data_IF_162128075578
#
_entry.id   IF_162128075578
#
_cell.length_a   1.000
_cell.length_b   1.000
_cell.length_c   1.000
_cell.angle_alpha   90.00
_cell.angle_beta   90.00
_cell.angle_gamma   90.00
#
_symmetry.space_group_name_H-M   'P 1'
#
loop_
_entity.id
_entity.type
_entity.pdbx_description
1 polymer ?
#
# COMPACT_ATOMS: atom_id res chain seq x y z
N UNK A 1 17.13 -2.91 -3.33
CA UNK A 1 15.89 -1.99 -4.01
C UNK A 1 15.02 -3.58 -4.74
N UNK A 2 15.24 -4.39 -4.71
CA UNK A 2 14.29 -5.65 -5.22
C UNK A 2 13.49 -5.95 -4.04
N UNK A 3 14.31 -5.41 -2.60
CA UNK A 3 13.48 -5.79 -1.24
C UNK A 3 12.42 -4.70 -0.93
N UNK A 4 12.81 -3.11 -1.46
CA UNK A 4 11.56 -2.52 -1.48
C UNK A 4 10.60 -2.87 -2.27
N UNK A 5 11.07 -3.69 -3.58
CA UNK A 5 9.66 -4.23 -4.44
C UNK A 5 9.01 -5.21 -4.34
N UNK A 6 9.58 -6.37 -3.31
CA UNK A 6 8.96 -6.94 -2.70
C UNK A 6 7.92 -6.55 -1.65
N UNK A 7 8.85 -6.22 -0.88
CA UNK A 7 7.19 -5.17 0.32
C UNK A 7 6.17 -4.86 -0.18
N UNK A 8 6.38 -3.99 -1.14
CA UNK A 8 5.45 -3.11 -2.10
C UNK A 8 4.24 -4.00 -3.21
N UNK A 9 4.89 -4.95 -3.24
CA UNK A 9 3.67 -6.02 -3.93
C UNK A 9 3.12 -6.47 -3.31
N UNK A 10 3.95 -7.02 -1.90
CA UNK A 10 3.24 -7.33 -0.42
C UNK A 10 2.13 -6.63 0.24
N UNK A 11 2.26 -5.29 -0.31
CA UNK A 11 1.22 -4.27 0.38
C UNK A 11 0.04 -4.48 -0.17
N UNK A 12 0.89 -4.09 -2.33
CA UNK A 12 -0.31 -4.12 -3.40
C UNK A 12 -1.70 -4.94 -3.05
N UNK A 13 -0.94 -6.29 -2.87
CA UNK A 13 -2.42 -7.11 -3.19
C UNK A 13 -2.99 -7.35 -2.32
N UNK A 14 -2.41 -6.98 -0.52
CA UNK A 14 -2.94 -7.24 0.98
C UNK A 14 -4.13 -6.05 0.48
N UNK A 15 -3.60 -4.78 0.00
CA UNK A 15 -4.76 -3.84 0.19
C UNK A 15 -5.96 -3.99 -0.77
N UNK A 16 -5.69 -4.65 -1.68
CA UNK A 16 -6.61 -5.15 -2.81
C UNK A 16 -7.38 -6.11 -1.73
N UNK A 17 -7.00 -7.11 -1.57
CA UNK A 17 -7.68 -7.56 -0.42
C UNK A 17 -8.14 -7.14 0.75
N UNK A 18 -7.31 -6.88 1.70
CA UNK A 18 -7.97 -5.77 2.45
C UNK A 18 -9.52 -5.02 2.12
N UNK A 19 -9.58 -4.23 1.24
CA UNK A 19 -10.70 -3.80 0.73
C UNK A 19 -12.01 -4.69 0.09
N UNK A 20 -11.79 -5.56 -0.28
CA UNK A 20 -12.82 -6.12 -0.64
C UNK A 20 -13.23 -7.46 0.27
N UNK A 21 -12.49 -7.39 1.56
CA UNK A 21 -12.69 -8.34 2.65
C UNK A 21 -13.73 -6.75 3.45
N UNK A 22 -13.53 -6.09 3.60
CA UNK A 22 -14.08 -5.10 3.75
C UNK A 22 -15.48 -4.26 3.28
N UNK A 23 -15.71 -4.82 2.55
CA UNK A 23 -16.78 -4.63 1.22
C UNK A 23 -17.54 -6.22 1.58
N UNK A 24 -17.08 -7.26 1.33
CA UNK A 24 -17.98 -8.57 1.41
C UNK A 24 -18.62 -8.45 3.14
N UNK A 25 -17.80 -7.92 3.88
CA UNK A 25 -18.52 -8.12 5.30
C UNK A 25 -19.74 -6.85 5.65
N UNK A 26 -19.59 -6.54 4.64
CA UNK A 26 -20.81 -5.13 4.95
C UNK A 26 -21.86 -5.50 3.93
N UNK A 27 -21.21 -5.78 2.95
CA UNK A 27 -22.80 -6.01 1.80
C UNK A 27 -23.84 -7.12 1.36
N UNK A 28 -23.21 -8.18 1.77
CA UNK A 28 -24.04 -9.65 2.32
C UNK A 28 -23.56 -10.56 0.65
N UNK A 29 -23.14 -10.40 -0.57
CA UNK A 29 -23.16 -10.98 -1.33
C UNK A 29 -21.40 -10.70 -1.75
N UNK A 30 -21.04 -11.63 -1.34
CA UNK A 30 -19.06 -11.77 -1.15
C UNK A 30 -18.83 -11.99 -2.84
N UNK A 31 -19.13 -12.59 -3.09
CA UNK A 31 -18.52 -12.83 -4.56
C UNK A 31 -18.51 -11.82 -5.80
N UNK A 32 -19.94 -11.14 -5.61
CA UNK A 32 -19.86 -10.27 -6.66
C UNK A 32 -19.57 -9.15 -5.86
N UNK A 33 -18.91 -8.44 -4.92
CA UNK A 33 -18.41 -7.50 -4.34
C UNK A 33 -17.06 -7.60 -4.34
N UNK A 34 -16.68 -8.78 -3.92
CA UNK A 34 -15.22 -8.79 -4.23
C UNK A 34 -14.57 -8.61 -6.01
N UNK A 35 -15.60 -9.54 -6.46
CA UNK A 35 -15.44 -9.11 -8.32
C UNK A 35 -15.26 -7.60 -8.36
N UNK A 36 -16.01 -7.26 -8.29
CA UNK A 36 -16.06 -5.70 -8.86
C UNK A 36 -14.97 -4.68 -8.10
N UNK A 37 -14.71 -5.08 -6.59
CA UNK A 37 -13.40 -4.27 -6.18
C UNK A 37 -12.08 -4.67 -6.77
N UNK A 38 -11.85 -6.29 -7.03
CA UNK A 38 -10.58 -6.59 -8.15
C UNK A 38 -10.92 -6.37 -9.06
N UNK A 39 -11.68 -6.01 -10.02
CA UNK A 39 -11.58 -5.42 -11.03
C UNK A 39 -11.50 -3.69 -11.29
N UNK A 40 -12.32 -3.00 -10.31
CA UNK A 40 -11.86 -1.70 -10.43
C UNK A 40 -10.39 -1.39 -9.72
N UNK A 41 -9.94 -2.01 -8.72
CA UNK A 41 -8.64 -2.48 -8.55
C UNK A 41 -7.58 -2.20 -9.80
N UNK A 42 -7.80 -3.10 -10.33
CA UNK A 42 -6.99 -3.66 -11.05
C UNK A 42 -6.84 -2.87 -12.82
N UNK A 43 -8.15 -2.32 -12.88
CA UNK A 43 -8.30 -0.78 -13.82
C UNK A 43 -7.90 0.27 -13.43
N UNK A 44 -7.16 0.29 -12.25
CA UNK A 44 -7.24 1.49 -11.58
C UNK A 44 -5.44 1.32 -11.27
N UNK A 45 -5.29 0.13 -11.33
CA UNK A 45 -3.87 0.00 -11.56
C UNK A 45 -2.82 0.23 -12.46
N UNK A 46 -3.57 -0.20 -13.79
CA UNK A 46 -3.62 0.30 -15.51
C UNK A 46 -3.59 1.63 -15.33
N UNK A 47 -4.55 2.30 -15.06
CA UNK A 47 -4.62 3.87 -15.29
C UNK A 47 -3.45 4.24 -14.11
N UNK A 48 -2.78 3.57 -13.50
CA UNK A 48 -1.35 4.28 -12.76
C UNK A 48 -0.36 4.06 -13.01
N UNK A 49 0.04 3.04 -13.77
CA UNK A 49 1.02 2.53 -14.41
C UNK A 49 1.18 2.99 -15.80
N UNK A 50 -0.27 3.85 -16.59
CA UNK A 50 -0.27 4.70 -17.60
C UNK A 50 0.16 6.04 -17.31
N UNK A 51 -0.12 6.31 -15.87
CA UNK A 51 0.02 7.47 -15.59
C UNK A 51 1.43 7.78 -15.23
N UNK A 52 2.24 6.52 -15.05
CA UNK A 52 3.91 6.71 -14.57
C UNK A 52 4.64 7.66 -15.65
N UNK A 53 4.01 7.43 -17.29
CA UNK A 53 4.72 7.98 -18.36
C UNK A 53 4.40 9.85 -17.98
N UNK A 54 3.64 10.05 -17.21
CA UNK A 54 3.67 11.39 -17.26
C UNK A 54 4.69 11.82 -16.27
N UNK A 55 5.25 11.25 -15.60
CA UNK A 55 6.64 11.31 -14.60
C UNK A 55 7.82 11.27 -15.38
N UNK A 56 8.26 12.32 -16.08
CA UNK A 56 9.67 12.23 -17.13
C UNK A 56 10.93 12.88 -16.25
N UNK A 57 10.70 13.73 -15.02
CA UNK A 57 12.21 14.06 -14.23
C UNK A 57 11.91 13.60 -13.00
N UNK A 58 12.96 13.54 -11.84
CA UNK A 58 13.12 13.35 -10.71
C UNK A 58 12.18 12.00 -10.34
N UNK A 59 12.42 10.72 -11.03
CA UNK A 59 11.74 9.51 -11.07
C UNK A 59 11.58 8.88 -9.65
N UNK A 60 13.43 9.39 -8.85
CA UNK A 60 13.37 8.36 -7.86
C UNK A 60 12.81 9.09 -6.64
N UNK A 61 12.41 10.99 -6.55
CA UNK A 61 12.06 11.21 -5.47
C UNK A 61 10.32 11.28 -5.94
N UNK A 62 9.63 10.91 -7.27
CA UNK A 62 8.24 11.02 -7.24
C UNK A 62 8.23 9.30 -6.61
N UNK A 63 8.85 8.18 -7.35
CA UNK A 63 8.83 6.99 -6.81
C UNK A 63 9.01 7.04 -5.09
N UNK A 64 9.43 7.71 -3.90
CA UNK A 64 9.63 7.93 -3.04
C UNK A 64 8.24 8.26 -2.68
N UNK A 65 8.08 9.60 -3.55
CA UNK A 65 6.61 10.52 -2.85
C UNK A 65 5.05 9.93 -3.03
N UNK A 66 5.39 8.62 -4.12
CA UNK A 66 4.01 7.93 -4.32
C UNK A 66 4.02 6.59 -3.68
N UNK A 67 5.45 5.74 -3.05
CA UNK A 67 5.44 4.80 -1.78
C UNK A 67 4.73 5.91 -0.48
N UNK A 68 5.07 7.15 -0.36
CA UNK A 68 4.92 7.90 0.96
C UNK A 68 3.07 7.81 1.20
N UNK A 69 3.13 7.95 -0.26
CA UNK A 69 1.55 8.60 -0.38
C UNK A 69 0.68 7.11 -0.21
N UNK A 70 0.92 6.44 -0.77
CA UNK A 70 0.42 4.84 -0.61
C UNK A 70 0.66 4.30 0.79
N UNK A 71 1.86 5.02 1.70
CA UNK A 71 1.98 4.37 2.97
C UNK A 71 0.20 5.05 3.71
N UNK A 72 0.38 6.69 3.68
CA UNK A 72 -0.99 7.30 4.43
C UNK A 72 -2.09 6.91 3.94
N UNK A 73 -2.70 7.15 2.55
CA UNK A 73 -3.86 6.51 2.20
C UNK A 73 -4.01 5.38 2.14
N UNK A 74 -2.95 4.07 2.40
CA UNK A 74 -3.47 2.55 2.57
C UNK A 74 -3.64 2.51 4.04
N UNK A 75 -2.55 2.90 4.83
CA UNK A 75 -2.62 2.93 6.18
C UNK A 75 -3.91 3.58 6.70
N UNK A 76 -4.28 4.44 6.59
CA UNK A 76 -5.52 5.41 6.83
C UNK A 76 -6.99 4.80 6.39
N UNK A 77 -6.97 3.88 5.19
CA UNK A 77 -8.00 3.11 4.68
C UNK A 77 -8.91 2.22 5.08
N UNK A 78 -8.31 1.44 5.92
CA UNK A 78 -9.11 0.73 7.49
C UNK A 78 -10.00 1.62 8.12
N UNK A 79 -9.07 2.44 9.38
CA UNK A 79 -9.90 3.47 10.09
C UNK A 79 -10.58 4.41 9.36
N UNK A 80 -10.21 4.95 7.93
CA UNK A 80 -11.15 5.41 7.59
C UNK A 80 -12.61 5.16 7.22
N UNK A 81 -12.45 3.51 6.85
CA UNK A 81 -13.68 3.06 6.06
C UNK A 81 -14.89 2.52 7.56
N UNK A 82 -13.90 2.39 8.71
CA UNK A 82 -14.50 2.14 10.02
C UNK A 82 -15.46 3.08 10.34
N UNK A 83 -14.62 4.79 10.35
CA UNK A 83 -14.97 5.74 10.93
C UNK A 83 -16.80 6.13 9.88
N UNK A 84 -16.43 5.86 8.70
CA UNK A 84 -17.48 6.10 8.02
C UNK A 84 -18.52 5.06 7.89
N UNK A 85 -18.46 4.23 8.35
CA UNK A 85 -19.39 3.11 8.89
C UNK A 85 -20.47 3.23 10.38
N UNK A 86 -19.15 3.71 11.10
CA UNK A 86 -19.64 4.20 12.44
C UNK A 86 -20.82 5.29 12.80
N UNK A 87 -20.28 6.60 11.50
CA UNK A 87 -21.21 7.76 11.15
C UNK A 87 -22.45 7.46 10.20
N UNK A 88 -22.93 5.89 9.66
CA UNK A 88 -23.44 5.74 8.80
C UNK A 88 -23.45 6.90 7.44
N UNK A 89 -22.22 6.92 7.37
CA UNK A 89 -21.79 7.91 6.20
C UNK A 89 -21.86 6.86 4.52
N UNK A 90 -21.69 7.64 3.55
CA UNK A 90 -21.67 6.71 2.43
C UNK A 90 -20.31 6.00 2.11
N UNK A 91 -20.50 4.94 2.59
CA UNK A 91 -19.42 4.06 3.02
C UNK A 91 -19.01 3.18 1.34
N UNK A 92 -20.33 2.94 0.33
CA UNK A 92 -19.55 2.37 -1.12
C UNK A 92 -18.51 3.48 -1.65
N UNK A 93 -19.12 4.21 -1.87
CA UNK A 93 -18.78 6.03 -2.35
C UNK A 93 -17.33 6.13 -1.77
N UNK A 94 -17.04 6.11 -0.60
CA UNK A 94 -15.32 6.12 -0.22
C UNK A 94 -14.64 4.60 0.06
N UNK A 95 -15.11 3.35 0.02
CA UNK A 95 -14.55 2.30 -0.57
C UNK A 95 -14.11 2.43 -1.73
N UNK A 96 -14.65 2.82 -3.02
CA UNK A 96 -14.62 2.78 -4.27
C UNK A 96 -13.46 4.24 -4.39
N UNK A 97 -13.75 5.06 -3.54
CA UNK A 97 -12.79 6.08 -4.04
C UNK A 97 -11.57 5.27 -3.38
N UNK A 98 -11.60 5.16 -2.23
CA UNK A 98 -9.98 4.10 -1.66
C UNK A 98 -9.54 2.90 -3.01
N UNK A 99 -10.47 2.49 -3.30
CA UNK A 99 -10.37 1.31 -4.37
C UNK A 99 -8.96 1.96 -5.63
N UNK A 100 -9.83 3.38 -5.96
CA UNK A 100 -9.75 3.73 -7.51
C UNK A 100 -8.36 4.27 -6.68
N UNK A 101 -8.13 5.17 -5.83
CA UNK A 101 -6.99 5.79 -5.47
C UNK A 101 -5.87 4.92 -5.28
N UNK A 102 -5.70 3.51 -4.63
CA UNK A 102 -4.77 3.03 -4.24
C UNK A 102 -4.47 2.12 -5.47
N UNK A 103 -5.31 1.81 -5.99
CA UNK A 103 -4.57 1.14 -7.31
C UNK A 103 -4.12 2.24 -8.26
N UNK A 104 -4.60 3.10 -8.63
CA UNK A 104 -3.99 4.16 -9.05
C UNK A 104 -2.43 4.54 -8.38
N UNK A 105 -2.17 4.73 -7.23
CA UNK A 105 -1.62 4.80 -6.69
C UNK A 105 0.29 3.52 -6.66
N UNK A 106 -0.61 2.61 -6.31
CA UNK A 106 0.29 1.36 -6.76
C UNK A 106 0.68 1.05 -8.02
N UNK A 107 -0.08 1.29 -9.32
CA UNK A 107 -0.22 0.96 -10.39
C UNK A 107 1.31 2.01 -10.51
N UNK A 108 1.38 3.42 -9.78
CA UNK A 108 2.77 3.90 -10.64
C UNK A 108 4.00 3.08 -9.76
N UNK A 109 4.30 2.36 -9.06
CA UNK A 109 5.28 1.73 -8.30
C UNK A 109 6.28 1.08 -8.87
N UNK A 110 5.52 0.05 -10.15
CA UNK A 110 6.50 -0.81 -10.45
C UNK A 110 6.63 -0.56 -11.72
N UNK A 111 6.04 0.31 -12.43
CA UNK A 111 7.33 1.39 -13.34
C UNK A 111 8.22 2.41 -13.19
N UNK A 112 7.69 3.11 -11.93
CA UNK A 112 8.73 4.06 -11.59
C UNK A 112 10.09 3.18 -11.26
N UNK A 113 9.53 1.78 -10.17
CA UNK A 113 10.83 1.21 -9.67
C UNK A 113 11.52 0.73 -10.66
N UNK A 114 11.17 -0.13 -12.23
CA UNK A 114 11.48 -0.70 -13.32
C UNK A 114 12.54 0.77 -13.68
N UNK A 115 11.77 1.74 -13.79
CA UNK A 115 13.40 2.99 -14.87
C UNK A 115 14.30 3.26 -14.04
N UNK A 116 13.80 2.97 -12.45
CA UNK A 116 15.07 3.11 -11.70
C UNK A 116 16.31 2.25 -11.80
N UNK A 117 15.81 1.16 -12.10
CA UNK A 117 16.70 -0.72 -11.86
C UNK A 117 17.41 -0.38 -13.54
N UNK A 118 16.73 0.04 -14.73
CA UNK A 118 16.92 0.33 -15.87
C UNK A 118 18.42 0.73 -16.02
N UNK A 119 18.55 2.01 -14.73
CA UNK A 119 19.76 2.69 -14.57
C UNK A 119 20.84 1.95 -14.77
N UNK A 120 20.78 0.92 -13.84
CA UNK A 120 21.97 0.04 -13.66
C UNK A 120 21.75 -1.49 -14.03
N UNK A 121 20.91 -2.20 -14.76
CA UNK A 121 20.72 -3.69 -15.38
C UNK A 121 20.01 -3.25 -16.64
N UNK A 122 20.83 -4.77 -17.64
CA UNK A 122 20.23 -4.44 -18.55
C UNK A 122 18.41 -4.73 -18.63
N UNK A 123 17.86 -3.83 -19.78
CA UNK A 123 16.51 -3.76 -19.72
C UNK A 123 15.75 -5.10 -19.49
N UNK A 124 15.95 -5.98 -19.91
CA UNK A 124 15.43 -7.87 -20.14
C UNK A 124 15.32 -8.31 -19.12
N UNK A 125 16.73 -8.28 -17.77
CA UNK A 125 16.83 -8.67 -16.30
C UNK A 125 16.02 -7.52 -15.51
N UNK A 126 15.38 -6.46 -15.73
CA UNK A 126 15.14 -5.61 -14.86
C UNK A 126 13.62 -6.28 -15.29
N UNK A 127 13.12 -6.18 -16.11
CA UNK A 127 11.39 -6.54 -16.43
C UNK A 127 11.34 -7.97 -15.63
N UNK A 128 12.16 -9.06 -16.17
CA UNK A 128 11.82 -10.47 -15.33
C UNK A 128 12.18 -10.63 -13.93
N UNK A 129 13.70 -9.88 -13.48
CA UNK A 129 13.11 -9.88 -11.86
C UNK A 129 12.40 -8.97 -11.18
N UNK A 130 11.87 -7.99 -12.12
CA UNK A 130 10.70 -7.21 -11.40
C UNK A 130 9.44 -7.82 -11.18
N UNK A 131 9.33 -8.53 -12.05
CA UNK A 131 8.13 -9.38 -12.13
C UNK A 131 7.86 -10.60 -11.50
N UNK A 132 9.19 -11.53 -11.67
CA UNK A 132 9.19 -12.13 -10.44
C UNK A 132 8.79 -12.15 -8.97
N UNK A 133 9.60 -10.61 -8.58
CA UNK A 133 9.72 -10.11 -6.89
C UNK A 133 8.41 -9.76 -7.17
N UNK A 134 7.58 -8.97 -8.23
CA UNK A 134 6.00 -8.58 -8.04
C UNK A 134 5.37 -9.81 -7.48
N UNK A 135 5.11 -10.66 -8.20
CA UNK A 135 4.88 -12.37 -8.21
C UNK A 135 5.02 -12.89 -6.67
N UNK A 136 6.29 -12.96 -6.46
CA UNK A 136 6.39 -13.33 -5.24
C UNK A 136 6.14 -12.74 -3.65
N UNK A 137 5.77 -11.51 -4.12
CA UNK A 137 5.89 -10.56 -2.75
C UNK A 137 4.02 -10.47 -2.96
N UNK A 138 3.34 -11.11 -4.13
CA UNK A 138 2.18 -11.13 -4.35
C UNK A 138 1.67 -12.09 -3.28
N UNK A 139 2.07 -13.29 -3.70
CA UNK A 139 2.03 -14.48 -3.12
C UNK A 139 2.30 -14.47 -1.56
N UNK A 140 3.39 -13.49 -0.91
CA UNK A 140 3.64 -13.10 0.49
C UNK A 140 2.26 -12.55 1.03
N UNK A 141 2.17 -11.53 0.28
CA UNK A 141 0.90 -10.57 0.66
C UNK A 141 -0.91 -11.38 1.12
N UNK A 142 -0.93 -12.15 -0.10
CA UNK A 142 -1.97 -12.87 0.12
C UNK A 142 -2.07 -13.83 1.49
N UNK A 143 -0.67 -15.09 1.18
CA UNK A 143 -0.82 -15.62 2.44
C UNK A 143 -0.94 -15.13 3.94
N UNK A 144 0.04 -14.01 3.62
CA UNK A 144 0.22 -12.89 4.94
C UNK A 144 -1.17 -12.23 5.14
N UNK A 145 -1.80 -11.84 4.16
CA UNK A 145 -3.23 -10.92 4.60
C UNK A 145 -3.98 -12.23 5.06
N UNK A 146 -4.54 -13.16 4.77
CA UNK A 146 -5.60 -14.48 4.62
C UNK A 146 -4.87 -15.06 5.77
N UNK A 147 -3.79 -15.38 6.50
CA UNK A 147 -3.87 -16.15 7.30
C UNK A 147 -3.38 -15.49 8.71
N UNK A 148 -2.51 -14.71 9.03
CA UNK A 148 -2.35 -13.91 9.92
C UNK A 148 -2.23 -12.48 10.12
N UNK A 149 -2.49 -11.68 8.98
CA UNK A 149 -3.40 -9.94 9.45
C UNK A 149 -4.80 -10.06 9.56
N UNK A 150 -5.48 -10.23 8.87
CA UNK A 150 -6.86 -10.35 8.74
C UNK A 150 -7.60 -10.91 9.85
N UNK A 151 -6.56 -12.42 9.98
CA UNK A 151 -7.96 -13.56 11.77
C UNK A 151 -6.77 -12.31 13.19
N UNK A 152 -6.03 -11.65 13.00
CA UNK A 152 -5.28 -11.52 14.01
C UNK A 152 -5.54 -10.17 14.46
N UNK A 153 -5.54 -9.57 13.13
CA UNK A 153 -5.36 -7.37 13.78
C UNK A 153 -6.99 -6.91 13.30
N UNK A 154 -7.70 -7.81 12.64
CA UNK A 154 -8.94 -7.47 11.55
C UNK A 154 -8.18 -5.99 10.86
N UNK A 155 -9.79 -6.03 9.86
CA UNK A 155 -9.12 -4.75 8.79
C UNK A 155 -8.57 -3.27 8.95
N UNK A 156 -9.07 -2.56 10.27
CA UNK A 156 -8.33 -1.47 10.97
C UNK A 156 -6.56 -1.51 10.92
N UNK A 157 -6.34 -2.34 11.65
CA UNK A 157 -4.88 -2.79 12.55
C UNK A 157 -3.86 -2.93 10.95
N UNK A 158 -4.78 -4.15 9.98
CA UNK A 158 -3.96 -4.74 8.94
C UNK A 158 -3.70 -3.43 8.02
N UNK A 159 -4.64 -2.68 7.99
CA UNK A 159 -4.09 -1.63 7.12
C UNK A 159 -3.15 -1.01 7.21
N UNK A 160 -3.07 -0.69 8.37
CA UNK A 160 -1.76 0.34 9.09
C UNK A 160 -0.62 -0.07 9.23
N UNK A 161 -0.78 -2.06 9.00
CA UNK A 161 0.45 -2.28 8.99
C UNK A 161 1.12 -2.49 8.04
N UNK A 162 0.03 -2.64 7.14
CA UNK A 162 0.50 -2.55 5.50
C UNK A 162 1.32 -1.27 4.76
N UNK A 163 0.47 0.06 5.75
CA UNK A 163 0.90 1.61 5.56
C UNK A 163 2.60 1.47 5.87
N UNK A 164 2.83 0.80 7.38
CA UNK A 164 4.18 0.67 7.55
C UNK A 164 4.94 0.13 7.05
N UNK A 165 4.87 -1.24 6.54
CA UNK A 165 5.60 -1.78 5.01
C UNK A 165 5.92 -1.22 4.30
N UNK A 166 4.59 -0.39 3.70
CA UNK A 166 4.90 0.77 2.39
C UNK A 166 6.23 1.97 2.93
N UNK A 167 5.86 2.40 4.08
CA UNK A 167 6.84 3.51 4.68
C UNK A 167 8.22 2.87 4.25
N UNK A 168 8.30 1.77 5.08
CA UNK A 168 9.67 1.29 5.33
C UNK A 168 9.85 1.27 3.80
N UNK A 169 9.01 0.37 2.85
CA UNK A 169 9.58 0.21 1.33
C UNK A 169 10.24 1.72 0.82
N UNK A 170 9.55 2.81 0.72
CA UNK A 170 10.16 4.37 0.91
C UNK A 170 11.71 4.79 1.65
N UNK A 171 11.61 4.22 2.91
CA UNK A 171 12.83 4.32 3.92
C UNK A 171 14.44 3.73 3.01
N UNK A 172 13.81 2.62 2.90
CA UNK A 172 14.66 1.42 2.48
C UNK A 172 15.02 2.02 0.92
N UNK A 173 14.30 2.40 0.16
CA UNK A 173 14.86 3.08 -1.68
C UNK A 173 15.21 4.48 -1.15
N UNK A 174 14.85 5.31 -0.23
CA UNK A 174 15.68 6.71 -0.10
C UNK A 174 16.79 6.11 0.72
N UNK A 175 17.30 5.24 1.09
CA UNK A 175 18.47 4.96 1.41
C UNK A 175 19.47 3.89 0.67
N UNK A 176 19.03 3.25 -0.42
CA UNK A 176 19.39 3.18 -1.40
C UNK A 176 20.05 4.22 -2.58
N UNK A 177 19.19 5.02 -2.72
CA UNK A 177 19.26 5.55 -3.57
C UNK A 177 20.53 6.64 -2.96
N UNK A 178 20.47 6.98 -1.94
CA UNK A 178 21.24 7.24 -1.22
C UNK A 178 22.69 7.11 -1.87
N UNK A 179 23.70 6.53 -2.03
CA UNK A 179 24.90 6.07 -2.91
C UNK A 179 25.03 6.91 -3.95
N UNK A 180 23.65 7.25 -4.48
CA UNK A 180 24.54 7.72 -5.79
C UNK A 180 24.20 9.62 -5.83
N UNK A 181 23.64 10.31 -5.18
CA UNK A 181 23.50 12.03 -5.17
C UNK A 181 23.08 12.13 -3.82
N UNK A 182 23.24 11.78 -2.67
CA UNK A 182 22.98 12.13 -1.11
C UNK A 182 21.71 12.38 -0.77
N UNK A 183 21.05 11.74 0.62
CA UNK A 183 19.79 12.06 0.65
C UNK A 183 19.10 13.42 0.65
N UNK A 184 18.63 13.82 0.31
CA UNK A 184 17.64 15.41 0.42
C UNK A 184 17.30 14.75 1.76
N UNK A 185 17.76 15.68 2.68
CA UNK A 185 17.56 15.58 4.39
C UNK A 185 16.19 15.96 4.68
N UNK A 186 15.21 16.00 3.35
CA UNK A 186 13.65 16.69 3.96
C UNK A 186 13.36 15.05 3.21
N UNK A 187 13.34 14.42 2.55
CA UNK A 187 12.93 13.54 1.76
C UNK A 187 13.05 11.99 3.25
N UNK A 188 14.33 12.24 3.92
CA UNK A 188 14.47 11.34 4.86
C UNK A 188 13.76 11.48 6.03
N UNK A 189 13.71 12.93 6.27
CA UNK A 189 12.53 12.98 7.42
C UNK A 189 11.28 12.36 7.03
N UNK A 190 10.85 13.23 5.98
CA UNK A 190 9.53 12.76 5.72
C UNK A 190 9.91 11.11 5.54
N UNK A 191 10.27 10.04 5.28
CA UNK A 191 9.97 8.94 5.82
C UNK A 191 9.75 8.75 6.83
N UNK A 192 10.54 9.29 7.63
CA UNK A 192 10.17 8.91 9.40
C UNK A 192 9.10 9.39 10.20
N UNK A 193 9.01 10.80 9.58
CA UNK A 193 7.54 11.08 9.87
C UNK A 193 6.15 10.51 9.40
N UNK A 194 6.28 9.87 8.42
CA UNK A 194 5.29 9.06 7.91
C UNK A 194 5.15 7.68 8.82
N UNK A 195 6.13 7.01 9.24
CA UNK A 195 6.59 6.00 10.15
C UNK A 195 6.41 6.11 11.41
N UNK A 196 6.54 7.37 11.77
CA UNK A 196 6.15 7.90 13.19
C UNK A 196 4.42 7.45 13.18
N UNK A 197 4.16 8.72 12.51
CA UNK A 197 2.41 8.73 12.42
C UNK A 197 1.87 7.11 12.41
N UNK A 198 2.18 6.33 11.14
CA UNK A 198 2.01 4.94 11.42
C UNK A 198 2.02 4.41 12.71
N UNK A 199 3.13 4.30 13.11
CA UNK A 199 2.97 3.43 14.55
C UNK A 199 2.46 4.40 15.69
N UNK A 200 2.17 5.56 15.55
CA UNK A 200 1.65 5.95 16.78
C UNK A 200 -0.12 5.40 16.39
N UNK A 201 -0.64 5.68 15.38
CA UNK A 201 -1.68 5.12 14.99
C UNK A 201 -2.46 4.03 15.03
N UNK A 202 -1.06 2.68 14.78
CA UNK A 202 -1.27 1.56 15.42
C UNK A 202 -1.28 1.29 16.83
N UNK A 203 -0.24 1.85 18.02
CA UNK A 203 -0.47 2.17 19.73
C UNK A 203 -1.44 2.64 19.93
N UNK A 204 -2.51 3.76 18.93
CA UNK A 204 -3.62 4.16 19.73
C UNK A 204 -4.81 3.12 19.66
N UNK A 205 -5.14 2.74 18.15
CA UNK A 205 -5.74 1.53 17.95
C UNK A 205 -5.22 0.41 18.80
N UNK A 206 -4.05 0.05 19.43
CA UNK A 206 -3.99 -1.22 19.93
C UNK A 206 -4.49 -0.97 22.08
N UNK A 207 -4.49 0.19 22.18
CA UNK A 207 -5.15 0.92 23.42
C UNK A 207 -6.77 1.27 23.49
N UNK A 208 -6.97 1.67 22.53
CA UNK A 208 -8.88 1.62 21.75
C UNK A 208 -9.23 -0.19 22.13
N UNK A 209 -8.65 -0.71 21.70
CA UNK A 209 -9.47 -2.14 21.76
C UNK A 209 -9.25 -2.92 23.00
N UNK A 210 -7.82 -2.37 23.77
CA UNK A 210 -7.89 -3.50 25.23
C UNK A 210 -8.64 -2.81 26.12
N UNK A 211 -9.07 -1.22 25.70
CA UNK A 211 -10.18 -0.58 26.68
C UNK A 211 -11.36 -1.13 26.65
N UNK A 212 -11.76 -1.65 25.30
CA UNK A 212 -13.65 -1.77 25.17
C UNK A 212 -13.38 -3.76 25.78
N UNK A 213 -12.20 -4.17 25.54
CA UNK A 213 -12.10 -5.54 26.13
C UNK A 213 -11.95 -5.66 27.56
N UNK A 214 -11.37 -4.06 28.33
CA UNK A 214 -10.96 -4.44 29.77
C UNK A 214 -12.60 -3.97 30.59
N UNK A 215 -13.57 -3.12 29.86
CA UNK A 215 -14.55 -3.25 29.93
C UNK A 215 -15.80 -3.54 30.00
N UNK A 216 -15.93 -4.75 29.73
CA UNK A 216 -16.83 -5.91 29.41
C UNK A 216 -16.11 -6.94 30.00
#
# INVERSE_FOLDING_TARGET
>A
MYASLLMVATAGLAYELALGAAESLMLGDPVVQFALIIGVYMTSLGAGAWASGLVKAQVERRCIQVLLATALVGGGSGPMLLLVFAWQGPFKVVLYALTVGLGVLVGLQLPLMMRILKARERFDDVIARAFAVDYAGALVGSLCFSLLLMPRLGVVRTTLVLGLLDAVGGLLLTWVVRDDRGPSRSRWVASWVVAGVLIAAILVAGKVESLVEGAL
#
